data_IF_774073776528
#
_entry.id   IF_774073776528
#
_cell.length_a   1.000
_cell.length_b   1.000
_cell.length_c   1.000
_cell.angle_alpha   90.00
_cell.angle_beta   90.00
_cell.angle_gamma   90.00
#
_symmetry.space_group_name_H-M   'P 1'
#
loop_
_entity.id
_entity.type
_entity.pdbx_description
1 polymer ?
#
# COMPACT_ATOMS: atom_id res chain seq x y z
N UNK A 1 10.24 -23.28 8.63
CA UNK A 1 9.37 -22.47 7.62
C UNK A 1 8.87 -21.43 8.25
N UNK A 2 8.58 -20.42 8.05
CA UNK A 2 8.59 -19.01 8.48
C UNK A 2 7.00 -18.78 8.32
N UNK A 3 6.88 -18.69 9.42
CA UNK A 3 4.94 -18.55 9.70
C UNK A 3 4.27 -17.54 8.70
N UNK A 4 3.74 -17.33 8.31
CA UNK A 4 3.63 -15.56 7.03
C UNK A 4 1.79 -15.45 7.40
N UNK A 5 2.15 -14.03 7.60
CA UNK A 5 0.10 -13.67 8.01
C UNK A 5 0.43 -12.22 7.14
N UNK A 6 -0.87 -12.49 6.34
CA UNK A 6 -1.45 -11.42 5.36
C UNK A 6 -2.02 -10.34 6.18
N UNK A 7 -1.97 -9.09 6.45
CA UNK A 7 -2.39 -8.08 7.04
C UNK A 7 -3.33 -7.35 6.19
N UNK A 8 -4.58 -7.34 5.63
CA UNK A 8 -5.30 -7.09 4.99
C UNK A 8 -6.28 -5.74 5.23
N UNK A 9 -6.66 -4.91 4.83
CA UNK A 9 -7.74 -4.25 4.78
C UNK A 9 -7.79 -2.79 4.11
N UNK A 10 -8.89 -1.95 3.95
CA UNK A 10 -9.16 -0.87 3.34
C UNK A 10 -8.13 0.13 3.78
N UNK A 11 -8.24 1.70 3.14
CA UNK A 11 -7.27 2.90 3.49
C UNK A 11 -7.75 3.16 4.82
N UNK A 12 -7.03 3.75 5.60
CA UNK A 12 -6.92 4.36 6.80
C UNK A 12 -7.75 3.12 7.78
N UNK A 13 -7.33 2.01 7.87
CA UNK A 13 -8.57 0.96 8.57
C UNK A 13 -7.36 1.15 10.14
N UNK A 14 -6.34 1.22 9.90
CA UNK A 14 -5.83 0.86 11.53
C UNK A 14 -4.62 -0.44 11.43
N UNK A 15 -4.60 -0.70 9.70
CA UNK A 15 -3.16 -1.94 9.26
C UNK A 15 -2.02 -2.01 10.29
N UNK A 16 -1.46 -0.47 9.78
CA UNK A 16 -0.13 -0.20 10.53
C UNK A 16 0.20 0.10 11.76
N UNK A 17 -0.88 0.17 12.29
CA UNK A 17 -1.13 0.52 14.00
C UNK A 17 -1.25 -0.60 14.39
N UNK A 18 -2.19 -1.48 13.93
CA UNK A 18 -1.99 -3.17 14.61
C UNK A 18 -0.96 -4.08 14.01
N UNK A 19 0.07 -3.52 13.36
CA UNK A 19 0.99 -4.71 13.10
C UNK A 19 2.23 -3.65 13.74
N UNK A 20 2.37 -1.97 14.42
CA UNK A 20 3.23 -1.85 15.58
C UNK A 20 2.80 -2.44 16.98
N UNK A 21 1.50 -2.72 17.08
CA UNK A 21 0.60 -2.93 18.46
C UNK A 21 1.47 -4.73 18.47
N UNK A 22 0.99 -5.35 17.44
CA UNK A 22 1.82 -7.33 17.69
C UNK A 22 2.97 -6.97 17.64
N UNK A 23 4.31 -6.03 16.68
CA UNK A 23 5.46 -5.96 17.03
C UNK A 23 5.82 -5.60 18.18
N UNK A 24 5.24 -4.33 18.94
CA UNK A 24 5.47 -4.09 20.50
C UNK A 24 5.37 -5.39 21.52
N UNK A 25 4.41 -6.23 21.04
CA UNK A 25 4.25 -7.35 22.23
C UNK A 25 4.57 -8.61 21.41
N UNK A 26 5.17 -8.53 20.64
CA UNK A 26 5.98 -10.13 20.34
C UNK A 26 6.70 -10.64 21.30
N UNK A 27 7.08 -11.97 21.18
CA UNK A 27 8.18 -12.82 21.80
C UNK A 27 9.49 -12.32 21.65
N UNK A 28 10.26 -11.76 22.27
CA UNK A 28 11.47 -10.97 22.33
C UNK A 28 12.39 -12.17 21.49
N UNK A 29 12.46 -13.24 21.67
CA UNK A 29 13.10 -14.21 20.82
C UNK A 29 12.71 -14.77 19.88
N UNK A 30 11.61 -14.40 19.40
CA UNK A 30 11.16 -14.72 17.49
C UNK A 30 11.94 -13.51 17.04
N UNK A 31 12.46 -13.86 15.82
CA UNK A 31 12.63 -13.10 14.69
C UNK A 31 11.75 -12.43 13.71
N UNK A 32 11.09 -11.39 14.05
CA UNK A 32 10.14 -10.72 12.80
C UNK A 32 10.04 -10.21 11.76
N UNK A 33 9.76 -10.12 10.98
CA UNK A 33 9.91 -9.30 9.72
C UNK A 33 8.63 -8.99 9.46
N UNK A 34 8.36 -7.64 8.37
CA UNK A 34 7.26 -6.61 8.14
C UNK A 34 7.66 -6.88 6.44
N UNK A 35 6.84 -7.22 5.45
CA UNK A 35 7.08 -6.53 4.29
C UNK A 35 5.67 -6.18 3.91
N UNK A 36 6.37 -4.32 3.88
CA UNK A 36 5.17 -3.28 3.59
C UNK A 36 5.39 -2.69 2.30
N UNK A 37 4.08 -2.45 1.58
CA UNK A 37 3.99 -1.80 0.40
C UNK A 37 3.74 -0.21 0.65
N UNK A 38 5.23 0.36 -0.02
CA UNK A 38 5.17 1.77 -0.03
C UNK A 38 3.99 2.72 -0.84
N UNK A 39 2.90 3.27 -0.51
CA UNK A 39 2.39 3.66 -0.96
C UNK A 39 1.55 4.85 0.29
N UNK A 40 2.41 5.64 0.77
CA UNK A 40 2.04 7.01 1.16
C UNK A 40 1.12 7.92 2.45
N UNK A 41 1.74 6.60 3.82
CA UNK A 41 2.03 7.30 5.10
C UNK A 41 3.18 7.04 5.36
N UNK A 42 4.07 8.38 5.28
CA UNK A 42 5.45 8.49 6.28
C UNK A 42 6.28 7.57 6.08
N UNK A 43 7.23 7.97 5.66
CA UNK A 43 8.99 7.81 6.17
C UNK A 43 8.63 7.45 7.41
N UNK A 44 7.93 7.68 8.13
CA UNK A 44 7.69 7.25 10.13
C UNK A 44 7.72 5.85 10.07
N UNK A 45 7.13 4.91 9.27
CA UNK A 45 7.07 3.44 8.82
C UNK A 45 8.11 2.57 9.24
N UNK A 46 9.24 3.13 8.50
CA UNK A 46 10.66 2.93 8.44
C UNK A 46 11.29 2.88 9.29
N UNK A 47 11.18 4.23 10.67
CA UNK A 47 12.01 4.61 11.99
C UNK A 47 10.93 3.94 12.62
N UNK A 48 10.04 3.76 13.20
CA UNK A 48 9.05 3.25 14.35
C UNK A 48 9.33 1.97 14.02
N UNK A 49 9.31 1.46 12.96
CA UNK A 49 9.52 -0.11 12.90
C UNK A 49 10.97 -0.61 12.77
N UNK A 50 11.72 0.40 12.79
CA UNK A 50 13.55 0.02 12.88
C UNK A 50 13.63 0.08 14.55
N UNK A 51 12.69 0.53 15.45
CA UNK A 51 12.99 0.69 16.73
C UNK A 51 12.20 -0.87 17.45
N UNK A 52 11.58 -1.37 16.65
CA UNK A 52 11.02 -2.29 17.37
C UNK A 52 11.58 -3.78 17.11
N UNK A 53 12.93 -3.80 16.53
CA UNK A 53 13.88 -4.33 16.49
C UNK A 53 13.34 -6.07 15.23
N UNK A 54 12.61 -5.84 14.32
CA UNK A 54 11.81 -6.14 13.40
C UNK A 54 13.00 -6.10 11.97
N UNK A 55 13.00 -6.90 11.25
CA UNK A 55 13.52 -6.62 9.52
C UNK A 55 12.22 -6.06 9.16
N UNK A 56 12.44 -5.24 8.63
CA UNK A 56 11.53 -4.58 8.04
C UNK A 56 12.33 -4.14 5.79
N UNK A 57 11.52 -4.68 5.46
CA UNK A 57 11.95 -4.94 4.09
C UNK A 57 10.77 -4.11 3.11
N UNK A 58 11.33 -2.93 2.43
CA UNK A 58 10.12 -1.90 1.79
C UNK A 58 10.00 -2.48 0.44
N UNK A 59 9.29 -2.41 -0.12
CA UNK A 59 8.94 -2.20 -2.00
C UNK A 59 8.77 -0.94 -2.20
N UNK A 60 10.09 -0.96 -3.26
CA UNK A 60 10.24 0.90 -3.16
C UNK A 60 9.14 0.85 -4.61
N UNK A 61 8.28 1.96 -4.56
CA UNK A 61 7.49 2.27 -6.35
C UNK A 61 6.53 1.74 -6.87
N UNK A 62 6.12 0.88 -6.14
CA UNK A 62 4.80 0.05 -6.74
C UNK A 62 3.61 -0.35 -5.60
N UNK A 63 2.64 -0.44 -6.37
CA UNK A 63 1.45 -1.49 -5.69
C UNK A 63 1.91 -2.78 -5.08
N UNK A 64 2.13 -3.55 -4.40
CA UNK A 64 2.84 -5.21 -4.30
C UNK A 64 2.13 -6.07 -5.50
N UNK A 65 0.96 -5.65 -5.74
CA UNK A 65 -0.01 -6.68 -6.78
C UNK A 65 0.17 -6.11 -7.85
N UNK A 66 0.83 -5.11 -8.37
CA UNK A 66 0.25 -3.98 -9.80
C UNK A 66 1.67 -4.26 -10.85
N UNK A 67 2.42 -5.16 -10.65
CA UNK A 67 3.64 -5.12 -11.66
C UNK A 67 4.26 -6.61 -11.59
N UNK A 68 2.76 -7.92 -11.81
CA UNK A 68 3.41 -9.17 -11.87
C UNK A 68 3.95 -9.81 -10.59
N UNK A 69 3.74 -8.86 -9.21
CA UNK A 69 4.28 -9.25 -8.20
C UNK A 69 6.15 -9.18 -7.94
N UNK A 70 7.03 -9.03 -9.29
CA UNK A 70 7.80 -9.03 -9.36
C UNK A 70 8.90 -8.50 -8.07
N UNK A 71 8.72 -6.78 -8.20
CA UNK A 71 9.34 -6.15 -6.60
C UNK A 71 8.62 -6.86 -5.25
N UNK A 72 7.53 -7.75 -5.09
CA UNK A 72 6.90 -8.58 -4.08
C UNK A 72 8.13 -9.71 -3.92
N UNK A 73 8.19 -10.42 -4.97
CA UNK A 73 9.08 -12.07 -5.13
C UNK A 73 10.41 -11.57 -4.60
N UNK A 74 11.10 -10.02 -5.19
CA UNK A 74 12.44 -10.19 -4.57
C UNK A 74 12.06 -9.73 -3.24
N UNK A 75 11.82 -8.92 -2.79
CA UNK A 75 11.49 -8.50 -1.29
C UNK A 75 11.36 -9.70 -0.23
N UNK A 76 10.23 -10.79 -0.72
CA UNK A 76 9.97 -11.61 -0.22
C UNK A 76 11.14 -12.94 0.02
N UNK A 77 12.46 -12.94 -1.19
CA UNK A 77 13.08 -14.07 -1.23
C UNK A 77 14.05 -13.49 -0.67
N UNK A 78 14.43 -12.15 -0.63
CA UNK A 78 15.51 -11.29 0.35
C UNK A 78 14.99 -11.80 1.33
N UNK A 79 14.28 -11.54 2.40
CA UNK A 79 13.65 -11.49 3.57
C UNK A 79 13.74 -13.38 3.92
N UNK A 80 13.41 -14.28 3.59
CA UNK A 80 13.58 -15.64 3.23
C UNK A 80 14.51 -15.90 3.40
N UNK A 81 15.20 -15.18 3.05
CA UNK A 81 16.93 -16.37 2.48
C UNK A 81 18.13 -15.62 3.21
N UNK A 82 17.73 -14.24 3.46
CA UNK A 82 18.71 -13.74 3.90
C UNK A 82 18.67 -13.33 5.67
N UNK A 83 17.39 -12.85 5.40
CA UNK A 83 16.34 -12.81 6.91
C UNK A 83 16.21 -13.53 8.03
N UNK A 84 15.80 -14.68 7.32
CA UNK A 84 15.11 -16.09 8.26
C UNK A 84 14.29 -15.62 9.16
N UNK A 85 13.30 -14.45 9.46
CA UNK A 85 12.37 -14.51 10.30
C UNK A 85 11.67 -15.84 10.29
N UNK A 86 11.48 -16.17 11.85
CA UNK A 86 10.90 -17.01 12.99
C UNK A 86 9.24 -16.69 11.92
N UNK A 87 8.46 -14.96 11.83
CA UNK A 87 7.24 -14.61 11.21
C UNK A 87 7.99 -13.62 10.55
N UNK A 88 6.53 -13.52 9.42
CA UNK A 88 6.92 -12.60 8.38
C UNK A 88 5.04 -11.92 8.35
N UNK A 89 5.05 -10.74 8.38
CA UNK A 89 3.74 -9.88 8.53
C UNK A 89 3.72 -9.71 7.14
N UNK A 90 2.58 -9.47 6.11
CA UNK A 90 2.58 -9.07 5.08
C UNK A 90 1.50 -7.91 5.13
N UNK A 91 2.06 -6.48 4.86
CA UNK A 91 0.89 -5.40 4.93
C UNK A 91 0.58 -4.79 3.13
N UNK A 92 -0.20 -5.44 2.79
CA UNK A 92 -0.60 -4.32 1.10
C UNK A 92 -0.92 -3.55 1.14
N UNK A 93 -1.11 -2.57 0.26
CA UNK A 93 -1.82 -1.06 0.14
C UNK A 93 -2.95 -1.36 0.61
N UNK A 94 -3.93 0.11 1.06
CA UNK A 94 -5.18 -0.47 1.05
C UNK A 94 -6.02 -0.44 0.10
N UNK A 95 -5.42 -0.93 -1.32
CA UNK A 95 -6.12 -0.54 -2.51
C UNK A 95 -5.27 -2.08 -3.25
N UNK A 96 -4.89 -3.01 -2.47
CA UNK A 96 -4.10 -4.53 -2.54
C UNK A 96 -4.76 -5.09 -3.29
N UNK A 97 -4.86 -6.09 -4.06
CA UNK A 97 -5.53 -7.28 -4.44
C UNK A 97 -4.72 -8.76 -3.34
N UNK A 98 -5.87 -8.77 -2.42
CA UNK A 98 -4.96 -10.36 -1.78
C UNK A 98 -5.43 -11.28 -2.62
N UNK A 99 -6.18 -11.83 -3.49
CA UNK A 99 -6.00 -12.88 -3.96
C UNK A 99 -4.54 -12.98 -4.79
N UNK A 100 -4.23 -11.91 -5.45
CA UNK A 100 -2.77 -12.26 -6.34
C UNK A 100 -1.76 -12.36 -5.14
N UNK A 101 -1.63 -11.88 -3.95
CA UNK A 101 -0.72 -11.86 -2.83
C UNK A 101 -0.76 -13.46 -2.43
N UNK A 102 -2.23 -13.87 -2.35
CA UNK A 102 -2.76 -15.23 -1.53
C UNK A 102 -2.27 -16.29 -2.67
N UNK A 103 -2.33 -15.83 -3.65
CA UNK A 103 -1.94 -16.99 -5.45
C UNK A 103 0.07 -17.15 -5.20
N UNK A 104 0.54 -15.77 -4.88
CA UNK A 104 1.84 -15.62 -4.89
C UNK A 104 2.37 -16.69 -3.27
N UNK A 105 1.76 -16.51 -2.23
CA UNK A 105 2.53 -17.13 -1.25
C UNK A 105 2.16 -18.58 -0.80
N UNK A 106 0.79 -18.71 -1.71
CA UNK A 106 0.43 -20.23 -1.77
C UNK A 106 1.06 -21.28 -3.33
N UNK A 107 1.83 -20.30 -4.11
CA UNK A 107 2.21 -20.78 -4.73
C UNK A 107 3.57 -21.98 -4.65
N UNK A 108 3.96 -23.18 -5.46
CA UNK A 108 4.60 -24.37 -5.25
C UNK A 108 6.17 -24.33 -4.67
N UNK A 109 6.75 -22.65 -5.35
CA UNK A 109 7.68 -22.68 -4.91
C UNK A 109 8.62 -21.60 -3.50
N UNK A 110 7.55 -21.74 -3.30
CA UNK A 110 7.34 -20.80 -1.99
C UNK A 110 6.54 -21.70 -0.79
N UNK A 111 5.78 -22.99 -0.79
CA UNK A 111 5.73 -24.14 -0.12
C UNK A 111 6.65 -24.38 0.64
N UNK A 112 7.84 -24.79 0.36
CA UNK A 112 9.24 -25.16 1.57
C UNK A 112 9.36 -24.27 2.19
N UNK A 113 9.12 -22.92 2.63
CA UNK A 113 9.74 -21.71 3.01
C UNK A 113 8.64 -21.01 3.77
N UNK A 114 7.52 -21.11 3.21
CA UNK A 114 6.69 -20.18 4.03
C UNK A 114 5.58 -22.01 4.74
N UNK A 115 4.58 -21.08 5.83
CA UNK A 115 3.57 -21.69 6.39
C UNK A 115 2.75 -20.22 6.40
N UNK A 116 1.78 -20.28 5.56
CA UNK A 116 0.89 -19.68 5.19
C UNK A 116 -0.28 -19.51 6.55
N UNK A 117 -0.53 -18.68 7.76
CA UNK A 117 -1.59 -18.86 8.50
C UNK A 117 -2.47 -17.72 8.75
N UNK A 118 -3.41 -17.59 9.27
CA UNK A 118 -4.71 -16.92 9.17
C UNK A 118 -4.50 -15.10 8.02
N UNK A 119 -5.55 -15.19 7.54
CA UNK A 119 -5.32 -13.54 6.82
C UNK A 119 -6.02 -12.81 7.65
N UNK A 120 -5.74 -11.83 8.11
CA UNK A 120 -6.33 -11.07 9.14
C UNK A 120 -6.38 -9.29 8.04
N UNK A 121 -8.20 -9.25 8.46
CA UNK A 121 -8.93 -8.05 7.83
C UNK A 121 -9.27 -7.27 8.61
N UNK A 122 -8.40 -5.95 8.63
CA UNK A 122 -8.59 -4.81 9.40
C UNK A 122 -9.82 -4.13 9.16
N UNK A 123 -10.52 -4.00 9.43
CA UNK A 123 -12.11 -3.03 9.29
C UNK A 123 -12.10 -2.07 10.17
N UNK A 124 -12.51 -0.89 9.70
CA UNK A 124 -12.86 0.45 10.39
C UNK A 124 -15.05 0.29 9.97
N UNK A 125 -15.52 -0.09 11.30
CA UNK A 125 -17.29 -0.61 11.20
C UNK A 125 -17.65 0.73 10.19
N UNK A 126 -17.58 2.06 10.85
CA UNK A 126 -18.14 3.33 9.90
C UNK A 126 -18.04 3.27 8.32
N UNK A 127 -16.90 2.25 7.67
CA UNK A 127 -16.69 2.32 6.26
C UNK A 127 -17.98 1.32 5.80
N UNK A 128 -18.85 0.66 6.49
CA UNK A 128 -19.89 -0.17 6.21
C UNK A 128 -21.30 0.77 6.08
N UNK A 129 -21.15 1.76 6.29
CA UNK A 129 -21.67 3.24 6.23
C UNK A 129 -21.74 4.04 5.37
N UNK A 130 -20.86 4.04 4.29
CA UNK A 130 -20.43 4.30 3.06
C UNK A 130 -21.31 3.51 1.81
N UNK A 131 -21.77 3.80 1.15
CA UNK A 131 -21.92 3.50 0.17
C UNK A 131 -20.93 2.76 -0.65
N UNK A 132 -20.45 4.33 -0.88
CA UNK A 132 -19.03 4.01 -1.88
C UNK A 132 -17.75 3.16 -1.51
N UNK A 133 -17.55 2.90 -0.20
CA UNK A 133 -16.98 1.85 0.27
C UNK A 133 -17.45 0.62 0.26
N UNK A 134 -18.49 0.49 0.65
CA UNK A 134 -19.47 -0.72 0.12
C UNK A 134 -19.44 -1.60 -1.03
N UNK A 135 -19.72 -0.54 -2.19
CA UNK A 135 -19.90 -1.02 -3.34
C UNK A 135 -18.19 -0.85 -4.23
N UNK A 136 -17.10 -0.58 -3.81
CA UNK A 136 -16.00 -0.49 -3.75
C UNK A 136 -15.70 -2.73 -4.07
N UNK A 137 -14.99 -2.90 -5.23
CA UNK A 137 -14.65 -4.62 -5.38
C UNK A 137 -13.63 -4.82 -4.49
N UNK A 138 -12.35 -3.83 -4.41
CA UNK A 138 -11.43 -3.75 -3.60
C UNK A 138 -11.63 -4.46 -2.21
N UNK A 139 -12.48 -3.29 -1.85
CA UNK A 139 -13.11 -3.06 -0.33
C UNK A 139 -13.57 -4.81 0.10
N UNK A 140 -14.69 -5.23 -0.79
CA UNK A 140 -15.05 -6.50 -0.74
C UNK A 140 -14.28 -7.46 -0.94
N UNK A 141 -13.32 -7.64 -1.71
CA UNK A 141 -11.97 -8.56 -1.83
C UNK A 141 -11.28 -8.96 -0.95
N UNK A 142 -10.67 -7.84 0.21
CA UNK A 142 -10.04 -7.63 1.22
C UNK A 142 -11.12 -8.21 2.14
N UNK A 143 -12.54 -7.96 2.67
CA UNK A 143 -12.82 -8.53 3.28
C UNK A 143 -13.35 -10.00 3.20
N UNK A 144 -13.49 -10.91 2.52
CA UNK A 144 -13.96 -11.78 1.30
C UNK A 144 -12.57 -12.94 1.71
N UNK A 145 -11.21 -12.49 1.44
CA UNK A 145 -10.05 -13.25 1.69
C UNK A 145 -9.63 -13.62 2.76
N UNK A 146 -10.51 -12.76 3.95
CA UNK A 146 -9.91 -12.73 5.47
C UNK A 146 -10.52 -14.03 6.06
N UNK A 147 -9.66 -14.62 7.18
CA UNK A 147 -10.30 -15.87 7.62
C UNK A 147 -10.41 -15.17 9.00
N UNK A 148 -10.06 -13.57 9.17
CA UNK A 148 -10.53 -13.31 10.69
C UNK A 148 -10.89 -11.66 10.36
N UNK A 149 -12.04 -10.73 10.55
CA UNK A 149 -11.89 -9.92 10.38
C UNK A 149 -11.94 -9.21 11.92
N UNK A 150 -11.27 -7.92 12.05
CA UNK A 150 -10.80 -7.33 13.41
C UNK A 150 -11.84 -6.13 13.02
N UNK A 151 -12.99 -5.98 13.44
CA UNK A 151 -13.45 -4.59 13.50
C UNK A 151 -12.98 -3.45 14.75
N UNK A 152 -11.81 -3.07 14.16
CA UNK A 152 -10.67 -1.97 14.60
C UNK A 152 -11.83 -0.66 15.08
N UNK A 153 -11.04 0.38 15.72
CA UNK A 153 -11.45 1.85 16.25
C UNK A 153 -12.88 1.38 16.70
N UNK A 154 -12.65 0.27 17.57
CA UNK A 154 -14.23 0.50 18.71
C UNK A 154 -14.43 1.60 19.64
N UNK A 155 -13.54 1.91 20.08
CA UNK A 155 -13.30 3.61 20.58
C UNK A 155 -13.77 4.58 20.32
N UNK A 156 -14.30 4.58 18.72
CA UNK A 156 -15.21 5.39 17.38
C UNK A 156 -16.34 5.29 16.68
N UNK A 157 -16.64 3.90 17.35
CA UNK A 157 -17.76 3.47 16.72
C UNK A 157 -19.04 3.72 17.69
N UNK A 158 -20.28 4.16 16.44
CA UNK A 158 -21.58 4.12 16.98
C UNK A 158 -22.52 3.17 16.99
N UNK A 159 -23.73 3.57 16.97
CA UNK A 159 -24.78 2.39 17.07
C UNK A 159 -25.04 2.21 15.85
N UNK A 160 -24.71 3.39 14.98
CA UNK A 160 -25.48 2.79 13.33
C UNK A 160 -24.39 2.26 12.87
N UNK A 161 -22.86 1.83 13.62
CA UNK A 161 -21.46 1.54 12.73
C UNK A 161 -21.64 0.18 13.24
N UNK A 162 -21.56 -0.04 14.42
CA UNK A 162 -21.99 -1.31 14.98
C UNK A 162 -23.22 -2.03 14.31
N UNK A 163 -24.74 -1.73 13.84
CA UNK A 163 -25.69 -2.30 13.21
C UNK A 163 -25.06 -3.13 11.94
N UNK A 164 -24.81 -1.64 11.39
CA UNK A 164 -24.07 -1.91 9.98
C UNK A 164 -23.14 -3.20 9.84
N UNK A 165 -21.94 -3.52 10.67
CA UNK A 165 -21.21 -4.30 11.15
C UNK A 165 -22.05 -5.67 11.55
N UNK A 166 -22.95 -5.30 12.60
CA UNK A 166 -23.75 -6.69 12.33
C UNK A 166 -24.57 -7.66 11.56
N UNK A 167 -25.35 -6.78 11.10
CA UNK A 167 -26.17 -6.87 9.05
C UNK A 167 -25.52 -7.50 8.32
N UNK A 168 -23.88 -6.59 8.04
CA UNK A 168 -23.03 -7.71 6.92
C UNK A 168 -22.07 -8.84 8.02
N UNK A 169 -21.83 -8.42 8.71
CA UNK A 169 -21.79 -10.18 9.93
C UNK A 169 -22.65 -11.27 9.16
N UNK A 170 -23.91 -10.90 9.58
CA UNK A 170 -24.78 -12.12 9.20
C UNK A 170 -25.16 -12.38 7.96
N UNK A 171 -24.54 -11.49 6.95
CA UNK A 171 -24.88 -12.23 5.31
C UNK A 171 -23.65 -12.45 4.66
N UNK A 172 -22.21 -11.99 5.10
CA UNK A 172 -21.08 -12.36 4.84
C UNK A 172 -20.32 -12.92 5.91
N UNK A 173 -20.29 -12.94 7.17
CA UNK A 173 -19.58 -13.27 7.88
C UNK A 173 -19.18 -14.57 7.67
N UNK A 174 -20.36 -15.93 7.78
CA UNK A 174 -19.89 -16.89 7.37
C UNK A 174 -19.29 -17.96 8.80
N UNK A 175 -18.35 -19.10 8.46
CA UNK A 175 -17.94 -19.33 9.44
C UNK A 175 -16.52 -19.00 10.40
N UNK A 176 -16.56 -17.55 9.61
CA UNK A 176 -14.94 -16.92 10.07
C UNK A 176 -14.96 -16.50 11.19
N UNK A 177 -13.93 -15.88 12.00
CA UNK A 177 -14.53 -15.34 13.47
C UNK A 177 -14.21 -13.69 13.39
N UNK A 178 -14.95 -13.08 13.87
CA UNK A 178 -15.08 -11.70 14.34
C UNK A 178 -14.52 -11.00 15.36
N UNK A 179 -13.39 -10.44 15.79
CA UNK A 179 -12.87 -9.60 16.79
C UNK A 179 -13.17 -8.58 16.69
N UNK A 180 -12.79 -7.52 18.01
CA UNK A 180 -13.26 -6.09 18.16
C UNK A 180 -12.09 -5.51 18.85
N UNK A 181 -11.45 -4.22 18.10
CA UNK A 181 -10.10 -4.09 18.26
C UNK A 181 -10.51 -2.11 18.72
N UNK A 182 -10.15 -2.08 19.86
CA UNK A 182 -9.14 -0.51 19.95
C UNK A 182 -7.90 -0.35 19.76
N UNK A 183 -7.58 1.32 19.07
CA UNK A 183 -6.36 1.54 18.55
C UNK A 183 -5.73 0.69 18.05
N UNK A 184 -5.99 -0.33 17.34
CA UNK A 184 -5.60 -1.06 16.61
C UNK A 184 -4.81 -1.95 17.59
N UNK A 185 -5.36 -2.74 18.89
CA UNK A 185 -4.78 -3.83 19.74
C UNK A 185 -5.65 -5.00 19.60
N UNK A 186 -4.39 -6.18 18.66
CA UNK A 186 -4.75 -7.43 18.68
C UNK A 186 -4.06 -8.42 19.21
N UNK A 187 -5.09 -9.21 19.54
CA UNK A 187 -4.33 -10.68 20.03
C UNK A 187 -3.43 -11.76 19.23
N UNK A 188 -2.17 -11.53 19.86
CA UNK A 188 -0.75 -11.72 19.07
C UNK A 188 -0.99 -13.57 18.59
N UNK A 189 -2.06 -14.16 19.28
CA UNK A 189 -2.64 -15.48 19.62
C UNK A 189 -3.21 -15.49 18.14
N UNK A 190 -3.79 -14.51 17.41
CA UNK A 190 -4.89 -14.83 16.31
C UNK A 190 -3.71 -15.07 15.15
N UNK A 191 -3.18 -14.52 15.40
CA UNK A 191 -1.51 -15.06 13.78
C UNK A 191 -0.86 -16.53 13.87
N UNK A 192 -1.19 -17.25 15.02
CA UNK A 192 -0.91 -18.52 15.08
C UNK A 192 -2.06 -19.46 14.39
N UNK A 193 -3.47 -18.93 14.15
CA UNK A 193 -4.58 -19.89 14.01
C UNK A 193 -3.87 -20.48 12.13
N UNK A 194 -4.79 -21.22 12.12
CA UNK A 194 -4.50 -22.07 10.56
C UNK A 194 -5.39 -20.85 9.57
N UNK A 195 -4.83 -20.81 8.76
CA UNK A 195 -5.53 -20.56 7.48
C UNK A 195 -6.87 -21.52 6.74
N UNK A 196 -7.93 -21.14 7.04
CA UNK A 196 -9.54 -21.88 6.85
C UNK A 196 -10.34 -21.49 5.80
N UNK A 197 -9.77 -20.62 5.16
CA UNK A 197 -10.83 -19.65 3.96
C UNK A 197 -9.72 -19.83 2.57
N UNK A 198 -10.06 -20.61 2.27
CA UNK A 198 -10.00 -21.50 0.93
C UNK A 198 -10.79 -21.03 -0.36
N UNK A 199 -12.02 -20.12 -0.01
CA UNK A 199 -12.76 -19.72 -1.04
C UNK A 199 -11.88 -18.78 -2.35
N UNK A 200 -12.53 -19.16 -3.34
CA UNK A 200 -12.32 -19.10 -4.60
C UNK A 200 -12.53 -17.20 -4.40
N UNK A 201 -11.45 -16.36 -4.42
CA UNK A 201 -11.79 -14.88 -4.27
C UNK A 201 -12.10 -14.61 -6.20
N UNK A 202 -13.13 -13.33 -6.39
CA UNK A 202 -13.24 -13.58 -7.65
C UNK A 202 -12.46 -12.82 -8.21
N UNK A 203 -11.65 -13.45 -9.52
CA UNK A 203 -10.74 -12.49 -10.19
C UNK A 203 -11.03 -11.44 -10.88
N UNK A 204 -11.04 -10.30 -10.06
CA UNK A 204 -11.00 -8.89 -10.55
C UNK A 204 -11.18 -8.21 -11.90
N UNK A 205 -12.63 -8.38 -12.26
CA UNK A 205 -13.02 -8.25 -14.22
C UNK A 205 -11.61 -7.35 -14.76
N UNK A 206 -11.22 -6.80 -14.57
CA UNK A 206 -10.09 -5.61 -14.81
C UNK A 206 -9.11 -6.65 -15.06
N UNK A 207 -9.04 -7.96 -15.30
CA UNK A 207 -7.79 -8.82 -15.22
C UNK A 207 -7.97 -9.87 -16.68
N UNK A 208 -9.40 -9.96 -16.85
CA UNK A 208 -9.90 -10.57 -18.06
C UNK A 208 -9.15 -10.15 -19.02
N UNK A 209 -8.70 -8.67 -19.49
CA UNK A 209 -8.45 -8.30 -20.48
C UNK A 209 -7.53 -7.22 -19.98
N UNK A 210 -6.51 -7.55 -19.74
CA UNK A 210 -5.35 -6.69 -20.18
C UNK A 210 -3.83 -7.99 -20.18
N UNK A 211 -3.90 -8.02 -21.36
CA UNK A 211 -2.79 -8.66 -21.83
C UNK A 211 -2.17 -7.58 -22.92
N UNK A 212 -2.32 -5.99 -22.24
CA UNK A 212 -1.23 -4.90 -22.66
C UNK A 212 -0.86 -4.07 -21.60
N UNK A 213 0.38 -4.75 -20.83
CA UNK A 213 1.89 -4.34 -19.84
C UNK A 213 0.97 -3.01 -19.61
N UNK A 214 0.58 -3.51 -18.29
CA UNK A 214 0.21 -2.23 -17.39
C UNK A 214 1.37 -1.98 -16.43
N UNK A 215 2.28 -0.91 -16.68
CA UNK A 215 3.82 -0.43 -16.17
C UNK A 215 2.86 0.36 -15.60
N UNK A 216 2.95 0.40 -14.11
CA UNK A 216 3.02 1.00 -12.79
C UNK A 216 4.64 1.79 -12.73
N UNK A 217 3.91 3.07 -11.81
CA UNK A 217 5.17 3.55 -11.76
C UNK A 217 6.90 2.96 -11.40
N UNK A 218 6.49 1.82 -10.38
CA UNK A 218 7.95 0.99 -10.45
C UNK A 218 8.52 0.52 -11.61
N UNK A 219 7.83 -0.01 -12.91
CA UNK A 219 7.86 -0.78 -13.92
C UNK A 219 8.51 0.20 -14.99
N UNK A 220 8.32 1.40 -14.85
CA UNK A 220 8.59 2.84 -15.47
C UNK A 220 10.31 2.71 -15.36
N UNK A 221 11.33 1.68 -15.99
CA UNK A 221 12.90 2.38 -16.46
C UNK A 221 13.08 3.36 -17.55
N UNK A 222 13.92 4.76 -17.06
CA UNK A 222 14.08 5.65 -18.30
C UNK A 222 15.29 4.86 -18.68
N UNK A 223 14.92 4.37 -20.16
CA UNK A 223 15.66 4.06 -21.27
C UNK A 223 16.99 5.13 -21.43
N UNK A 224 17.93 4.75 -21.56
CA UNK A 224 19.67 5.22 -21.13
C UNK A 224 19.09 6.91 -22.08
N UNK A 225 18.76 7.30 -22.85
CA UNK A 225 18.44 8.08 -23.98
C UNK A 225 17.34 9.28 -23.54
N UNK A 226 16.48 8.80 -22.61
CA UNK A 226 15.49 9.63 -22.28
C UNK A 226 15.65 10.52 -20.44
N UNK A 227 15.29 12.11 -20.50
CA UNK A 227 15.50 12.48 -19.20
C UNK A 227 14.10 12.19 -18.93
N UNK A 228 12.67 12.14 -19.00
CA UNK A 228 11.62 11.75 -18.61
C UNK A 228 10.76 10.81 -19.07
N UNK A 229 9.74 10.41 -18.87
CA UNK A 229 8.60 9.40 -18.94
C UNK A 229 7.15 9.78 -18.35
N UNK A 230 6.60 9.67 -18.93
CA UNK A 230 4.87 10.24 -18.45
C UNK A 230 4.17 8.12 -18.31
N UNK A 231 4.06 8.03 -17.37
CA UNK A 231 2.64 7.07 -17.75
C UNK A 231 1.03 7.27 -17.33
N UNK A 232 0.08 6.49 -17.77
CA UNK A 232 -1.09 6.84 -17.44
C UNK A 232 -1.87 5.54 -17.29
N UNK A 233 -2.60 5.76 -15.99
CA UNK A 233 -3.62 4.44 -16.10
C UNK A 233 -4.65 5.13 -15.46
N UNK A 234 -5.36 3.83 -15.42
CA UNK A 234 -7.34 3.86 -15.26
C UNK A 234 -7.61 2.54 -14.96
N UNK A 235 -8.38 2.70 -13.47
CA UNK A 235 -8.86 1.84 -13.14
C UNK A 235 -9.89 2.26 -12.18
N UNK A 236 -10.66 1.30 -11.59
CA UNK A 236 -12.28 1.66 -10.52
C UNK A 236 -12.20 3.28 -10.84
N UNK A 237 -13.06 3.74 -11.67
CA UNK A 237 -13.43 4.88 -11.72
C UNK A 237 -12.85 6.02 -11.40
N UNK A 238 -10.92 5.57 -11.40
CA UNK A 238 -10.31 6.90 -11.21
C UNK A 238 -9.43 6.82 -12.30
N UNK A 239 -8.44 8.00 -12.33
CA UNK A 239 -7.40 8.16 -13.72
C UNK A 239 -6.14 8.36 -12.65
N UNK A 240 -5.44 7.62 -12.85
CA UNK A 240 -3.78 8.05 -12.72
C UNK A 240 -2.54 8.95 -13.34
N UNK A 241 -2.04 9.88 -13.28
CA UNK A 241 -0.52 9.70 -14.40
C UNK A 241 0.52 9.95 -13.37
N UNK A 242 1.25 9.56 -13.74
CA UNK A 242 2.97 9.46 -13.04
C UNK A 242 3.94 9.93 -13.89
N UNK A 243 4.96 10.39 -13.48
CA UNK A 243 5.55 11.40 -14.33
C UNK A 243 7.17 10.62 -13.49
N UNK A 244 8.28 10.59 -13.68
CA UNK A 244 10.04 9.50 -13.67
C UNK A 244 10.62 10.71 -14.33
N UNK A 245 11.49 10.78 -13.68
CA UNK A 245 12.86 12.27 -14.60
C UNK A 245 13.94 11.71 -13.80
N UNK A 246 15.00 11.33 -14.71
CA UNK A 246 16.53 11.53 -14.25
C UNK A 246 17.03 11.94 -13.63
N UNK A 247 17.88 11.22 -12.71
CA UNK A 247 18.85 12.19 -11.83
C UNK A 247 19.41 13.09 -11.74
N UNK A 248 19.40 13.90 -13.31
CA UNK A 248 20.16 14.90 -13.36
C UNK A 248 19.08 16.11 -13.23
N UNK A 249 17.35 15.71 -13.54
CA UNK A 249 16.98 16.78 -13.53
C UNK A 249 16.48 17.16 -11.64
N UNK A 250 16.49 18.51 -11.64
CA UNK A 250 16.45 19.37 -10.66
C UNK A 250 15.10 20.51 -10.63
N UNK A 251 14.46 20.05 -9.81
CA UNK A 251 13.26 21.16 -9.67
C UNK A 251 13.36 22.09 -8.68
N UNK A 252 12.89 23.46 -9.12
CA UNK A 252 12.85 24.40 -7.94
C UNK A 252 11.47 24.14 -7.05
N UNK A 253 11.66 24.21 -5.92
CA UNK A 253 11.35 23.79 -4.51
C UNK A 253 10.01 24.32 -4.75
N UNK A 254 9.99 26.09 -4.86
CA UNK A 254 8.55 26.87 -4.28
C UNK A 254 7.99 26.45 -5.82
N UNK A 255 7.55 26.15 -6.64
CA UNK A 255 6.59 25.92 -7.97
C UNK A 255 6.21 24.55 -7.95
N UNK A 256 7.56 23.49 -7.34
CA UNK A 256 7.12 22.26 -7.51
C UNK A 256 5.63 21.99 -6.07
N UNK A 257 6.02 22.86 -4.83
CA UNK A 257 4.98 22.36 -4.00
C UNK A 257 3.74 23.35 -4.30
N UNK A 258 3.77 24.48 -4.81
CA UNK A 258 2.95 25.34 -5.58
C UNK A 258 1.84 24.30 -6.41
N UNK A 259 2.37 24.19 -7.70
CA UNK A 259 1.81 23.52 -8.12
C UNK A 259 1.37 21.82 -7.53
N UNK A 260 2.07 21.23 -6.99
CA UNK A 260 1.28 20.11 -6.39
C UNK A 260 0.19 20.58 -5.50
N UNK A 261 0.23 21.76 -4.96
CA UNK A 261 -0.92 22.02 -3.73
C UNK A 261 -2.73 22.48 -4.75
N UNK A 262 -1.81 23.13 -5.82
CA UNK A 262 -2.99 23.60 -6.75
C UNK A 262 -3.61 22.60 -7.84
N UNK A 263 -3.03 21.43 -8.29
CA UNK A 263 -3.36 20.54 -8.59
C UNK A 263 -4.46 20.03 -8.89
N UNK A 264 -6.05 19.61 -9.64
CA UNK A 264 -7.29 19.61 -9.29
C UNK A 264 -7.25 17.93 -9.85
N UNK A 265 -6.81 17.59 -8.20
CA UNK A 265 -6.49 16.11 -8.60
C UNK A 265 -6.71 15.55 -6.80
N UNK A 266 -7.47 14.66 -6.37
CA UNK A 266 -7.91 13.75 -5.07
C UNK A 266 -6.37 13.69 -4.04
N UNK A 267 -5.52 13.09 -5.29
CA UNK A 267 -4.10 12.67 -4.39
C UNK A 267 -2.54 12.80 -5.01
N UNK A 268 -1.65 13.78 -4.65
CA UNK A 268 -0.50 13.37 -4.64
C UNK A 268 0.62 13.10 -4.32
N UNK A 269 1.13 12.42 -4.85
CA UNK A 269 2.44 11.74 -4.36
C UNK A 269 3.67 11.80 -5.10
N UNK A 270 4.79 12.34 -4.49
CA UNK A 270 6.25 12.15 -5.04
C UNK A 270 7.18 12.39 -3.78
N UNK A 271 8.65 12.00 -4.78
CA UNK A 271 9.81 12.49 -4.44
C UNK A 271 10.71 12.75 -5.35
N UNK A 272 10.93 14.75 -4.91
CA UNK A 272 11.39 14.90 -5.93
C UNK A 272 12.49 15.66 -5.78
N UNK A 273 14.00 15.58 -7.25
CA UNK A 273 15.30 15.85 -6.82
C UNK A 273 14.87 17.59 -6.56
N UNK A 274 15.53 17.98 -5.52
CA UNK A 274 15.02 19.62 -5.46
C UNK A 274 17.14 19.93 -5.25
N UNK A 275 17.70 21.34 -5.33
CA UNK A 275 18.92 21.71 -4.77
C UNK A 275 19.69 21.69 -3.93
N UNK A 276 18.74 21.26 -2.77
CA UNK A 276 19.24 21.26 -1.73
C UNK A 276 19.16 19.35 -1.12
N UNK A 277 18.67 18.50 -2.11
CA UNK A 277 18.72 17.51 -2.02
C UNK A 277 17.08 16.18 -2.60
N UNK A 278 16.16 16.16 -1.72
CA UNK A 278 15.15 15.70 -2.55
C UNK A 278 14.20 16.19 -0.83
N UNK A 279 12.81 17.00 -2.27
CA UNK A 279 11.39 16.74 -1.17
C UNK A 279 10.50 15.50 -1.29
N UNK A 280 9.62 15.47 -0.51
CA UNK A 280 9.19 14.30 -0.42
C UNK A 280 7.11 14.88 -0.92
N UNK A 281 6.64 14.84 -1.39
CA UNK A 281 5.15 15.61 -1.55
C UNK A 281 4.09 14.45 -0.81
N UNK A 282 3.37 14.42 -0.10
CA UNK A 282 2.25 13.65 -0.03
C UNK A 282 0.85 14.51 0.14
N UNK A 283 0.21 14.80 -0.20
CA UNK A 283 -1.25 15.40 -0.46
C UNK A 283 -2.85 14.30 -1.13
N UNK A 284 -3.48 14.43 0.30
CA UNK A 284 -4.93 13.66 -0.40
C UNK A 284 -5.89 14.34 0.01
N UNK A 285 -6.69 15.36 -0.32
CA UNK A 285 -7.55 16.23 -0.31
C UNK A 285 -6.87 17.10 0.09
N UNK A 286 -7.40 17.87 1.01
CA UNK A 286 -7.02 19.08 1.67
C UNK A 286 -5.77 18.59 2.71
N UNK A 287 -5.25 17.19 3.42
CA UNK A 287 -4.40 16.93 3.78
C UNK A 287 -2.78 16.96 2.86
N UNK A 288 -1.79 17.81 3.59
CA UNK A 288 -1.02 18.14 2.78
C UNK A 288 0.34 18.03 3.87
N UNK A 289 1.56 17.25 3.04
CA UNK A 289 2.68 16.81 4.03
C UNK A 289 3.70 17.15 2.77
N UNK A 290 4.65 17.56 3.74
CA UNK A 290 6.14 18.01 3.38
C UNK A 290 7.24 17.47 3.91
N UNK A 291 8.33 16.94 3.43
CA UNK A 291 9.39 16.76 4.06
C UNK A 291 10.63 16.74 2.91
N UNK A 292 11.74 17.09 3.52
CA UNK A 292 13.09 17.70 2.83
C UNK A 292 14.06 16.76 3.86
N UNK A 293 15.23 16.23 2.87
CA UNK A 293 16.09 15.74 3.12
C UNK A 293 17.55 16.30 2.61
N UNK A 294 18.18 16.33 3.01
CA UNK A 294 19.80 16.43 2.16
C UNK A 294 20.41 15.58 1.14
N UNK A 295 19.81 14.48 1.47
CA UNK A 295 20.24 13.66 0.08
C UNK A 295 19.49 13.86 -1.00
N UNK A 296 19.91 13.65 -2.44
CA UNK A 296 19.37 13.16 -3.46
C UNK A 296 18.88 12.21 -3.83
N UNK A 297 17.75 11.96 -4.37
CA UNK A 297 16.70 10.49 -4.72
C UNK A 297 17.61 9.71 -5.68
N UNK A 298 17.76 8.87 -6.31
CA UNK A 298 18.40 8.04 -7.18
C UNK A 298 17.48 8.73 -8.82
N UNK A 299 16.29 9.22 -8.56
CA UNK A 299 15.77 9.71 -9.82
C UNK A 299 14.10 10.29 -9.12
N UNK A 300 13.27 11.57 -10.00
CA UNK A 300 12.68 11.60 -9.30
C UNK A 300 11.19 11.32 -9.72
N UNK A 301 10.62 10.95 -8.80
CA UNK A 301 8.78 10.36 -9.74
C UNK A 301 7.62 11.25 -8.79
N UNK A 302 6.95 11.27 -9.57
CA UNK A 302 5.69 12.15 -9.20
C UNK A 302 4.12 11.40 -9.14
N UNK A 303 3.34 11.12 -9.10
CA UNK A 303 1.95 10.38 -9.20
C UNK A 303 1.01 11.47 -8.71
N UNK A 304 0.06 11.46 -9.67
CA UNK A 304 -1.27 12.19 -9.45
C UNK A 304 -2.56 11.05 -9.54
N UNK A 305 -3.79 11.06 -8.43
CA UNK A 305 -4.58 10.59 -8.87
C UNK A 305 -5.87 11.28 -8.97
N UNK A 306 -6.89 11.38 -9.60
CA UNK A 306 -7.64 12.31 -9.81
C UNK A 306 -9.12 11.28 -10.21
N UNK A 307 -10.12 11.93 -9.27
CA UNK A 307 -11.67 11.00 -9.55
C UNK A 307 -12.26 11.58 -10.68
N UNK A 308 -12.08 12.53 -11.89
CA UNK A 308 -12.85 12.67 -13.12
C UNK A 308 -11.46 13.03 -13.74
N UNK A 309 -12.14 13.56 -15.06
CA UNK A 309 -11.32 13.54 -15.93
C UNK A 309 -10.42 14.49 -16.08
N UNK A 310 -9.17 14.52 -16.48
CA UNK A 310 -8.32 15.45 -15.90
C UNK A 310 -7.49 15.79 -17.18
N UNK A 311 -6.81 16.83 -17.08
CA UNK A 311 -5.97 17.47 -18.01
C UNK A 311 -4.84 17.19 -17.75
N UNK A 312 -3.97 15.85 -17.45
CA UNK A 312 -2.39 15.78 -17.99
C UNK A 312 -1.53 16.44 -18.84
N UNK A 313 -2.06 17.35 -20.11
CA UNK A 313 -1.17 18.05 -20.80
C UNK A 313 -0.32 19.24 -20.36
N UNK A 314 -2.33 19.78 -19.90
CA UNK A 314 -1.28 21.04 -18.80
C UNK A 314 -0.53 20.70 -17.55
N UNK A 315 -0.88 19.88 -16.74
CA UNK A 315 -0.09 19.52 -15.61
C UNK A 315 1.07 19.07 -15.87
N UNK A 316 1.14 18.18 -16.97
CA UNK A 316 2.61 17.85 -17.39
C UNK A 316 3.36 19.06 -17.61
N UNK A 317 2.73 19.91 -18.38
CA UNK A 317 3.60 21.53 -19.15
C UNK A 317 3.89 22.37 -17.88
N UNK A 318 3.12 22.41 -16.85
CA UNK A 318 3.33 23.01 -15.55
C UNK A 318 5.13 22.41 -15.22
N UNK A 319 4.80 21.31 -14.43
CA UNK A 319 5.82 20.28 -14.19
C UNK A 319 6.92 20.53 -14.54
N UNK A 320 6.81 20.46 -16.24
CA UNK A 320 8.42 20.18 -17.01
C UNK A 320 8.92 21.44 -16.56
N UNK A 321 7.74 22.86 -16.86
CA UNK A 321 8.57 24.01 -16.70
C UNK A 321 8.89 24.79 -15.05
N UNK A 322 8.74 23.93 -14.06
CA UNK A 322 9.34 23.86 -12.93
C UNK A 322 11.03 23.35 -13.20
N UNK A 323 11.82 22.51 -13.87
CA UNK A 323 12.82 22.08 -14.02
C UNK A 323 14.05 23.38 -13.91
N UNK A 324 15.06 23.12 -13.72
CA UNK A 324 15.95 24.28 -13.00
C UNK A 324 17.15 23.80 -13.84
N UNK A 325 17.98 24.34 -15.14
CA UNK A 325 19.08 24.36 -16.12
C UNK A 325 19.97 23.69 -15.36
N UNK A 326 20.88 22.87 -15.85
CA UNK A 326 21.89 22.95 -14.80
C UNK A 326 22.88 22.94 -14.68
N UNK A 327 22.84 24.60 -15.42
CA UNK A 327 23.92 25.65 -15.40
C UNK A 327 23.47 26.71 -14.43
N UNK A 328 22.23 26.46 -13.46
CA UNK A 328 21.84 28.10 -12.73
C UNK A 328 22.01 27.81 -11.40
#
# INVERSE_FOLDING_TARGET
MTKTNLITGFLGSGKTTSILHLLANKDPAEKWAVLVNEFGEVGIDGALLADSGALLKEIPGGCMCCVNGLPMQVGLNTLLRQGKPDRLLIEPTGLGHPKQILDLLTAPVYEPWIDLRATLCILDPRLLLDEKSVANDNFRDQLAAADIIVANKADRATAESENALQTWWQHYGGNRQLVHADHGQIDGQLLDLPRLNLAELPASAEHAHSHADKKGLAALSLPSQQRWRRSLNSGQGHQACGWIFDADTVFDTIGLLEWSRLAPVGRVKGVMRIKEGLVRINRQGDDWHIETQNVAPPDSRIELIADTETDWNTLQSALLRLRLDANA
#
